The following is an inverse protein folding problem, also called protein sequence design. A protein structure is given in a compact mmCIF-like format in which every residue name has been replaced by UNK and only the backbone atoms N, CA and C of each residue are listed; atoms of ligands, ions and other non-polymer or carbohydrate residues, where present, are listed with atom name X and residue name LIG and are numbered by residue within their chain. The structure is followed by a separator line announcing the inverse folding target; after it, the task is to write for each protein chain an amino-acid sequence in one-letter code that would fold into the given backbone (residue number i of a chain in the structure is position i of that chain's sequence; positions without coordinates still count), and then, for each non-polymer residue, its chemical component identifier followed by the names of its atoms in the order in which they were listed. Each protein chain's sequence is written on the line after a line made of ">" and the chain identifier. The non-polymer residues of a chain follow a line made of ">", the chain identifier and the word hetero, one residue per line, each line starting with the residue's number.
data_IF_977440812574
#
_entry.id   IF_977440812574
#
_cell.length_a   1.000
_cell.length_b   1.000
_cell.length_c   1.000
_cell.angle_alpha   90.00
_cell.angle_beta   90.00
_cell.angle_gamma   90.00
#
_symmetry.space_group_name_H-M   'P 1'
#
loop_
_entity.id
_entity.type
_entity.pdbx_description
1 polymer ?
#
# COMPACT_ATOMS: atom_id res chain seq x y z
N UNK A 1 24.99 -0.87 -12.56
CA UNK A 1 25.45 -1.18 -11.52
C UNK A 1 24.07 -0.85 -10.41
N UNK A 2 23.56 0.59 -11.14
CA UNK A 2 22.33 1.06 -10.17
C UNK A 2 20.87 0.25 -10.70
N UNK A 3 20.83 -0.89 -12.18
CA UNK A 3 19.81 -2.09 -12.35
C UNK A 3 19.49 -3.12 -11.08
N UNK A 4 20.92 -3.27 -10.61
CA UNK A 4 21.03 -4.46 -9.73
C UNK A 4 20.18 -3.78 -8.64
N UNK A 5 20.41 -2.83 -7.76
CA UNK A 5 19.61 -2.41 -6.75
C UNK A 5 18.19 -2.76 -7.23
N UNK A 6 17.70 -2.45 -8.46
CA UNK A 6 16.41 -2.20 -8.10
C UNK A 6 15.46 -3.45 -8.68
N UNK A 7 16.83 -4.75 -8.88
CA UNK A 7 15.98 -5.69 -9.02
C UNK A 7 15.82 -6.61 -7.85
N UNK A 8 16.30 -6.05 -6.04
CA UNK A 8 16.37 -6.39 -5.10
C UNK A 8 15.61 -6.58 -4.15
N UNK A 9 14.16 -7.58 -4.12
CA UNK A 9 13.54 -6.78 -3.35
C UNK A 9 13.72 -6.20 -1.72
N UNK A 10 13.06 -5.48 -1.87
CA UNK A 10 13.32 -4.46 -0.39
C UNK A 10 12.77 -5.52 0.76
N UNK A 11 12.79 -4.92 2.14
CA UNK A 11 11.96 -5.66 3.08
C UNK A 11 10.48 -5.28 2.94
N UNK A 12 9.99 -4.00 2.52
CA UNK A 12 8.86 -4.44 2.19
C UNK A 12 8.31 -4.80 0.95
N UNK A 13 8.98 -5.42 -0.13
CA UNK A 13 8.75 -6.50 -1.15
C UNK A 13 8.33 -7.56 -0.61
N UNK A 14 9.38 -7.77 0.28
CA UNK A 14 9.33 -9.20 1.09
C UNK A 14 7.70 -9.18 1.91
N UNK A 15 7.38 -8.77 2.53
CA UNK A 15 6.55 -8.46 3.25
C UNK A 15 5.05 -8.46 2.86
N UNK A 16 5.05 -7.44 1.30
CA UNK A 16 4.00 -7.88 0.21
C UNK A 16 3.87 -9.12 -0.54
N UNK A 17 5.06 -9.89 -0.55
CA UNK A 17 4.85 -10.80 -0.59
C UNK A 17 4.30 -11.84 -0.41
N UNK A 18 4.31 -11.99 0.76
CA UNK A 18 3.94 -12.74 2.02
C UNK A 18 2.97 -12.54 1.97
N UNK A 19 1.84 -11.42 2.42
CA UNK A 19 0.52 -11.10 2.62
C UNK A 19 -0.06 -11.88 1.22
N UNK A 20 0.49 -11.91 0.00
CA UNK A 20 -0.41 -11.93 -1.36
C UNK A 20 -0.37 -13.65 -1.46
N UNK A 21 0.70 -14.34 -0.41
CA UNK A 21 1.06 -15.81 -0.08
C UNK A 21 -0.28 -16.02 0.81
N UNK A 22 -0.08 -15.46 1.81
CA UNK A 22 -0.48 -15.86 2.98
C UNK A 22 -2.02 -15.96 3.17
N UNK A 23 -2.51 -14.74 2.30
CA UNK A 23 -4.22 -14.52 1.96
C UNK A 23 -4.77 -14.82 1.22
N UNK A 24 -5.84 -15.76 1.44
CA UNK A 24 -6.31 -16.40 -0.29
C UNK A 24 -7.27 -15.25 -1.01
N UNK A 25 -6.75 -14.86 -2.34
CA UNK A 25 -7.73 -14.38 -3.45
C UNK A 25 -7.02 -12.96 -3.56
N UNK A 26 -5.77 -12.73 -2.72
CA UNK A 26 -5.02 -11.27 -3.08
C UNK A 26 -4.37 -11.60 -4.10
N UNK A 27 -4.30 -10.75 -5.37
CA UNK A 27 -3.24 -11.11 -6.28
C UNK A 27 -2.50 -10.34 -6.05
N UNK A 28 -2.51 -9.02 -5.51
CA UNK A 28 -1.29 -7.65 -6.15
C UNK A 28 -1.26 -6.98 -4.60
N UNK A 29 -0.19 -6.64 -4.25
CA UNK A 29 -0.67 -5.66 -3.22
C UNK A 29 0.69 -4.63 -3.24
N UNK A 30 0.88 -3.39 -2.77
CA UNK A 30 1.48 -2.18 -3.02
C UNK A 30 1.88 -1.09 -2.16
N UNK A 31 2.07 -1.05 -1.26
CA UNK A 31 3.27 0.32 -0.54
C UNK A 31 3.03 1.22 -1.03
N UNK A 32 2.58 2.22 -1.17
CA UNK A 32 2.78 3.95 -1.19
C UNK A 32 2.42 5.09 -0.22
N UNK A 33 3.17 6.11 -1.52
CA UNK A 33 3.43 7.21 -0.41
C UNK A 33 1.75 8.07 -0.77
N UNK A 34 1.62 9.09 0.06
CA UNK A 34 0.17 9.87 -0.02
C UNK A 34 0.73 10.63 -0.93
N UNK A 35 1.51 11.40 -1.86
CA UNK A 35 1.47 11.25 -2.93
C UNK A 35 1.66 10.85 -3.83
N UNK A 36 1.53 9.31 -3.94
CA UNK A 36 1.05 8.08 -5.09
C UNK A 36 2.61 7.61 -5.50
N UNK A 37 3.92 7.76 -4.76
CA UNK A 37 4.63 7.11 -5.19
C UNK A 37 4.60 5.55 -4.86
N UNK A 38 4.98 4.57 -5.25
CA UNK A 38 5.23 3.28 -4.68
C UNK A 38 6.49 3.19 -4.34
N UNK A 39 6.24 2.43 -2.64
CA UNK A 39 7.76 2.16 -2.19
C UNK A 39 7.88 0.74 -2.03
N UNK A 40 6.78 0.02 -2.04
CA UNK A 40 7.03 -1.68 -2.31
C UNK A 40 6.17 -1.99 -2.95
N UNK A 41 6.04 -3.03 -3.07
CA UNK A 41 5.20 -4.24 -4.44
C UNK A 41 5.59 -5.73 -4.33
N UNK A 42 4.39 -6.14 -4.49
CA UNK A 42 4.36 -7.97 -4.57
C UNK A 42 5.13 -8.17 -5.59
N UNK A 43 5.75 -9.69 -5.56
CA UNK A 43 6.40 -10.10 -7.27
C UNK A 43 5.02 -10.16 -8.14
N UNK A 44 5.76 -10.21 -9.35
CA UNK A 44 4.66 -10.26 -10.80
C UNK A 44 4.01 -9.16 -11.04
N UNK A 45 4.82 -8.04 -10.78
CA UNK A 45 3.91 -6.80 -10.41
C UNK A 45 4.56 -5.92 -12.34
N UNK A 46 4.90 -5.61 -13.09
CA UNK A 46 5.50 -4.61 -13.64
C UNK A 46 5.80 -3.13 -13.30
N UNK A 47 6.92 -2.54 -13.40
CA UNK A 47 7.01 -1.26 -13.13
C UNK A 47 5.52 -0.43 -13.18
N UNK A 48 5.43 -0.35 -14.48
CA UNK A 48 4.36 0.53 -15.49
C UNK A 48 3.12 0.14 -14.05
N UNK A 49 2.84 -0.75 -14.01
CA UNK A 49 1.10 -1.16 -12.87
C UNK A 49 1.62 -0.83 -11.97
N UNK A 50 2.54 -0.98 -11.27
CA UNK A 50 2.65 -0.58 -9.86
C UNK A 50 2.42 0.75 -9.68
N UNK A 51 3.14 1.55 -10.35
CA UNK A 51 2.86 3.10 -10.52
C UNK A 51 1.75 3.47 -10.82
N UNK A 52 0.84 2.71 -11.66
CA UNK A 52 -0.45 2.73 -11.79
C UNK A 52 -1.52 2.60 -10.81
N UNK A 53 -0.91 1.24 -10.10
CA UNK A 53 -1.64 1.50 -8.90
C UNK A 53 -1.47 2.09 -7.70
N UNK A 54 0.21 2.68 -7.33
CA UNK A 54 0.24 3.61 -6.43
C UNK A 54 -0.18 4.63 -6.65
N UNK A 55 -0.60 5.30 -7.80
CA UNK A 55 -1.28 6.46 -8.48
C UNK A 55 -3.08 6.67 -8.07
N UNK A 56 -3.60 5.62 -8.26
CA UNK A 56 -5.09 5.57 -7.75
C UNK A 56 -5.69 5.25 -6.87
N UNK A 57 -4.52 4.58 -6.03
CA UNK A 57 -4.89 3.94 -4.80
C UNK A 57 -4.42 5.34 -3.59
N UNK A 58 -3.95 6.24 -4.07
CA UNK A 58 -3.39 7.44 -3.93
C UNK A 58 -4.76 8.72 -4.14
N UNK A 59 -5.18 8.54 -5.37
CA UNK A 59 -6.98 9.33 -5.58
C UNK A 59 -7.40 8.67 -4.35
N UNK A 60 -8.05 7.63 -4.35
CA UNK A 60 -9.11 6.83 -3.33
C UNK A 60 -8.35 7.15 -1.89
N UNK A 61 -7.25 7.45 -1.77
CA UNK A 61 -7.25 7.68 -0.48
C UNK A 61 -7.26 9.53 0.05
N UNK A 62 -7.03 10.10 -0.83
CA UNK A 62 -7.51 11.47 -1.17
C UNK A 62 -8.81 12.14 -0.74
N UNK A 63 -9.92 11.22 -0.99
CA UNK A 63 -11.04 11.07 -1.70
C UNK A 63 -11.62 10.70 -0.17
N UNK A 64 -10.88 10.06 0.62
CA UNK A 64 -11.41 9.56 1.48
C UNK A 64 -11.16 10.52 2.75
N UNK A 65 -9.94 10.73 2.53
CA UNK A 65 -9.96 11.96 3.55
C UNK A 65 -10.04 13.16 3.43
N UNK A 66 -11.10 13.67 2.52
CA UNK A 66 -11.76 14.44 2.18
C UNK A 66 -13.37 14.28 2.62
N UNK A 67 -14.16 12.80 2.73
CA UNK A 67 -14.84 12.74 3.13
C UNK A 67 -15.15 12.54 4.72
N UNK A 68 -13.81 12.16 5.43
CA UNK A 68 -13.65 12.20 6.87
C UNK A 68 -13.67 13.66 7.48
N UNK A 69 -12.80 14.61 6.43
CA UNK A 69 -12.87 16.21 6.93
C UNK A 69 -14.34 16.87 6.79
N UNK A 70 -15.49 16.13 5.83
CA UNK A 70 -16.44 16.78 6.28
C UNK A 70 -17.33 16.43 7.20
N UNK A 71 -17.11 14.83 7.56
CA UNK A 71 -18.05 14.03 8.08
C UNK A 71 -17.62 13.58 9.19
N UNK A 72 -16.45 14.20 9.57
CA UNK A 72 -15.84 13.38 10.76
C UNK A 72 -15.55 12.25 10.67
N UNK A 73 -14.34 11.87 11.94
CA UNK A 73 -13.65 10.58 12.20
C UNK A 73 -12.35 10.74 11.14
N UNK A 74 -12.15 9.49 11.15
CA UNK A 74 -10.96 9.24 9.92
C UNK A 74 -11.00 8.06 9.18
N UNK A 75 -10.88 8.28 8.25
CA UNK A 75 -10.77 7.33 6.85
C UNK A 75 -9.84 6.11 6.98
N UNK A 76 -10.01 5.12 7.39
CA UNK A 76 -9.41 4.04 7.50
C UNK A 76 -9.41 3.35 6.44
N UNK A 77 -10.13 2.91 5.52
CA UNK A 77 -9.83 2.17 4.40
C UNK A 77 -10.60 2.52 3.34
N UNK A 78 -10.87 2.04 1.92
CA UNK A 78 -11.77 2.62 0.76
C UNK A 78 -11.88 0.81 0.18
N UNK A 79 -13.22 0.78 -0.46
CA UNK A 79 -13.11 -0.49 -0.69
C UNK A 79 -13.83 -0.21 -2.00
N UNK A 80 -13.48 -0.86 -3.62
CA UNK A 80 -13.74 -0.50 -4.44
C UNK A 80 -14.13 -1.83 -5.11
N UNK A 81 -15.71 -2.42 -5.65
CA UNK A 81 -16.23 -3.66 -5.90
C UNK A 81 -15.98 -3.35 -7.35
N UNK A 82 -15.27 -4.55 -8.39
CA UNK A 82 -15.46 -4.32 -9.35
C UNK A 82 -15.91 -5.55 -9.90
N UNK A 83 -16.33 -5.77 -11.34
CA UNK A 83 -16.75 -7.22 -12.04
C UNK A 83 -15.54 -8.51 -11.54
N UNK A 84 -14.26 -7.91 -11.75
CA UNK A 84 -13.15 -8.68 -11.81
C UNK A 84 -12.86 -8.79 -10.21
N UNK A 85 -13.21 -8.48 -9.20
CA UNK A 85 -12.95 -8.18 -8.04
C UNK A 85 -12.76 -7.11 -7.31
N UNK A 86 -11.89 -6.87 -6.21
CA UNK A 86 -11.60 -6.10 -5.11
C UNK A 86 -10.50 -5.28 -5.11
N UNK A 87 -10.79 -3.72 -4.89
CA UNK A 87 -9.78 -2.72 -4.78
C UNK A 87 -9.66 -2.43 -3.81
N UNK A 88 -8.88 -2.51 -2.67
CA UNK A 88 -8.83 -2.13 -1.22
C UNK A 88 -7.56 -1.48 -0.62
N UNK A 89 -7.76 0.13 -0.07
CA UNK A 89 -7.43 0.81 0.12
C UNK A 89 -7.13 1.06 1.98
N UNK A 90 -6.01 0.93 2.23
CA UNK A 90 -5.45 0.97 3.83
C UNK A 90 -4.86 2.13 3.98
N UNK A 91 -5.41 3.12 4.79
CA UNK A 91 -4.37 4.26 5.31
C UNK A 91 -3.35 3.39 6.41
N UNK A 92 -2.13 3.91 6.20
CA UNK A 92 -1.08 3.57 7.10
C UNK A 92 -0.67 4.05 8.09
N UNK A 93 -1.43 5.38 8.02
CA UNK A 93 -0.75 6.53 9.16
C UNK A 93 0.66 7.11 8.34
N UNK A 94 0.78 8.06 8.78
CA UNK A 94 1.83 9.26 8.72
C UNK A 94 2.36 9.08 6.69
N UNK A 95 1.39 9.03 6.44
CA UNK A 95 1.31 9.40 4.53
C UNK A 95 2.07 8.52 4.27
N UNK A 96 1.37 7.07 4.23
CA UNK A 96 1.26 6.04 3.21
C UNK A 96 0.14 5.53 3.58
N UNK A 97 0.14 4.11 2.52
CA UNK A 97 -0.66 3.30 2.13
C UNK A 97 -0.72 2.49 2.31
N UNK A 98 -1.35 1.59 2.22
CA UNK A 98 -1.26 -0.23 1.49
C UNK A 98 -2.52 -0.58 0.80
N UNK A 99 -2.46 -0.54 -0.87
CA UNK A 99 -3.32 -1.40 -1.86
C UNK A 99 -3.39 -2.54 -2.28
N UNK A 100 -3.97 -3.33 -2.17
CA UNK A 100 -4.82 -4.34 -2.74
C UNK A 100 -5.67 -4.55 -3.78
N UNK A 101 -5.49 -5.80 -4.27
CA UNK A 101 -6.16 -5.97 -5.52
C UNK A 101 -6.81 -7.71 -5.32
N UNK A 102 -7.70 -8.11 -5.32
CA UNK A 102 -8.00 -9.02 -5.04
C UNK A 102 -8.89 -10.06 -6.21
N UNK A 103 -9.13 -11.54 -6.66
CA UNK A 103 -10.20 -11.93 -6.65
C UNK A 103 -11.78 -11.72 -6.74
N UNK A 104 -12.78 -11.97 -7.51
CA UNK A 104 -14.37 -11.77 -6.48
C UNK A 104 -14.44 -12.88 -5.43
N UNK A 105 -13.36 -13.98 -5.71
CA UNK A 105 -13.74 -15.19 -4.08
C UNK A 105 -13.45 -14.16 -3.34
N UNK A 106 -12.93 -13.38 -2.69
CA UNK A 106 -12.03 -12.66 -1.61
C UNK A 106 -13.25 -12.68 -0.29
N UNK A 107 -12.75 -12.74 0.47
CA UNK A 107 -13.34 -12.72 1.67
C UNK A 107 -12.82 -11.29 2.79
N UNK A 108 -13.90 -10.00 2.20
CA UNK A 108 -13.08 -8.70 2.01
C UNK A 108 -12.98 -8.87 3.68
N UNK A 109 -13.89 -9.46 4.58
CA UNK A 109 -13.51 -9.08 5.79
C UNK A 109 -12.27 -9.12 6.37
N UNK A 110 -11.51 -10.72 6.15
CA UNK A 110 -10.25 -11.22 6.30
C UNK A 110 -9.00 -10.51 5.44
N UNK A 111 -9.38 -10.04 4.05
CA UNK A 111 -8.65 -9.46 3.46
C UNK A 111 -8.17 -7.60 4.47
N UNK A 112 -9.52 -7.27 4.91
CA UNK A 112 -9.28 -6.43 5.29
C UNK A 112 -8.61 -5.75 6.75
N UNK A 113 -9.17 -7.44 7.71
CA UNK A 113 -8.37 -7.77 8.63
C UNK A 113 -6.86 -7.55 8.84
N UNK A 114 -6.49 -8.32 7.77
CA UNK A 114 -4.93 -8.61 7.55
C UNK A 114 -3.99 -7.48 7.06
N UNK A 115 -4.67 -6.61 6.82
CA UNK A 115 -4.37 -5.34 5.77
C UNK A 115 -3.99 -4.16 7.03
N UNK A 116 -5.17 -4.52 8.12
CA UNK A 116 -5.26 -3.61 9.22
C UNK A 116 -3.97 -4.31 9.89
N UNK A 117 -3.64 -5.53 10.05
CA UNK A 117 -2.57 -5.55 11.12
C UNK A 117 -1.36 -5.66 10.28
N UNK A 118 -1.30 -6.08 8.84
CA UNK A 118 0.21 -5.30 8.07
C UNK A 118 0.49 -4.01 8.64
N UNK A 119 -0.38 -2.74 8.47
CA UNK A 119 -0.26 -1.58 8.66
C UNK A 119 0.09 -1.26 9.49
N UNK A 120 -0.08 -1.81 10.92
CA UNK A 120 0.31 -1.89 12.39
C UNK A 120 1.92 -2.17 12.41
N UNK A 121 2.12 -3.11 11.73
CA UNK A 121 3.72 -3.96 11.94
C UNK A 121 4.62 -2.96 11.26
N UNK A 122 4.61 -2.65 10.08
CA UNK A 122 4.97 -1.94 9.36
C UNK A 122 5.19 -0.23 9.59
N UNK A 123 3.98 0.38 10.29
CA UNK A 123 3.94 1.71 10.10
C UNK A 123 5.17 2.35 10.95
N UNK A 124 5.31 1.76 12.05
CA UNK A 124 6.46 2.22 12.67
C UNK A 124 7.77 2.05 11.83
N UNK A 125 8.21 1.26 10.98
CA UNK A 125 9.10 0.70 10.54
C UNK A 125 9.02 1.82 9.13
N UNK A 126 8.13 2.23 8.60
CA UNK A 126 8.17 3.09 7.45
C UNK A 126 8.32 4.71 8.15
N UNK A 127 7.72 4.78 9.07
CA UNK A 127 7.98 6.58 9.96
C UNK A 127 9.60 6.58 9.65
N UNK A 128 10.38 5.30 10.40
CA UNK A 128 11.94 5.48 11.17
C UNK A 128 12.58 5.36 9.42
N UNK A 129 12.48 4.91 8.48
CA UNK A 129 12.76 4.82 7.67
C UNK A 129 12.60 6.09 6.49
N UNK A 130 11.64 7.10 6.87
CA UNK A 130 11.32 8.24 6.19
C UNK A 130 12.26 9.33 6.82
N UNK A 131 12.02 8.99 8.05
CA UNK A 131 12.73 10.27 9.02
C UNK A 131 14.31 9.93 8.64
N UNK A 132 14.87 9.07 8.25
CA UNK A 132 16.49 8.56 8.08
C UNK A 132 16.58 9.00 6.78
N UNK A 133 15.57 9.10 5.86
CA UNK A 133 16.18 9.77 4.26
C UNK A 133 15.91 10.99 4.22
N UNK A 134 14.78 11.77 5.09
CA UNK A 134 14.57 13.14 5.43
C UNK A 134 15.99 13.69 6.02
N UNK A 135 16.70 13.65 7.13
CA UNK A 135 17.93 13.48 8.06
C UNK A 135 18.94 13.69 6.99
N UNK A 136 19.15 12.65 5.97
CA UNK A 136 20.37 12.62 5.21
C UNK A 136 19.97 13.48 4.18
N UNK A 137 18.92 13.85 3.43
CA UNK A 137 18.39 15.04 2.72
C UNK A 137 18.98 16.06 3.09
N UNK A 138 18.76 16.77 4.53
CA UNK A 138 18.96 17.90 5.11
C UNK A 138 20.51 18.23 5.60
N UNK A 139 21.46 17.31 5.42
CA UNK A 139 22.56 17.53 5.38
C UNK A 139 23.59 17.77 4.55
N UNK A 140 22.81 17.94 3.19
CA UNK A 140 23.22 18.68 2.03
C UNK A 140 23.16 20.06 2.08
#
# INVERSE_FOLDING_TARGET
>A
MESNQRNQPSQLDWVLDDLVRRVPHITRAVFLSQDGLALGASRGIEQADTEHLAALAAGFNSLARGASRHFGGDARQSIIEMTSGFFIVSAAGQGTCLAVLTTVEADIGQVAYEMAILVQRTGDHLQVDMRTRSALSDKR
#
